data_IF_889677724700
#
_entry.id   IF_889677724700
#
_cell.length_a   1.000
_cell.length_b   1.000
_cell.length_c   1.000
_cell.angle_alpha   90.00
_cell.angle_beta   90.00
_cell.angle_gamma   90.00
#
_symmetry.space_group_name_H-M   'P 1'
#
loop_
_entity.id
_entity.type
_entity.pdbx_description
1 polymer ?
#
# COMPACT_ATOMS: atom_id res chain seq x y z
N UNK A 1 -9.43 -21.56 5.74
CA UNK A 1 -10.02 -20.20 6.52
C UNK A 1 -12.15 -20.27 6.07
N UNK A 2 -12.71 -19.80 6.73
CA UNK A 2 -14.20 -19.58 6.71
C UNK A 2 -14.21 -18.48 5.95
N UNK A 3 -15.32 -18.05 5.00
CA UNK A 3 -15.44 -16.91 4.27
C UNK A 3 -16.26 -15.66 5.24
N UNK A 4 -17.35 -16.27 6.58
CA UNK A 4 -17.49 -15.25 6.87
C UNK A 4 -16.32 -14.86 8.17
N UNK A 5 -15.59 -15.46 8.51
CA UNK A 5 -14.27 -14.77 9.22
C UNK A 5 -13.23 -13.68 8.56
N UNK A 6 -13.39 -14.06 7.35
CA UNK A 6 -12.56 -13.34 6.21
C UNK A 6 -13.25 -11.57 5.97
N UNK A 7 -14.56 -11.89 6.23
CA UNK A 7 -15.66 -10.10 5.81
C UNK A 7 -15.65 -10.28 7.18
N UNK A 8 -16.21 -10.71 8.05
CA UNK A 8 -15.84 -10.17 9.43
C UNK A 8 -14.42 -8.89 9.90
N UNK A 9 -13.55 -9.57 9.59
CA UNK A 9 -12.14 -8.95 9.46
C UNK A 9 -12.10 -8.01 8.63
N UNK A 10 -12.40 -7.77 7.56
CA UNK A 10 -12.56 -6.47 6.46
C UNK A 10 -13.48 -5.79 6.78
N UNK A 11 -14.53 -5.97 7.10
CA UNK A 11 -15.90 -5.28 7.64
C UNK A 11 -15.18 -4.53 8.77
N UNK A 12 -14.55 -5.03 9.89
CA UNK A 12 -14.37 -4.52 11.00
C UNK A 12 -13.18 -3.41 10.71
N UNK A 13 -11.97 -4.04 9.70
CA UNK A 13 -11.09 -2.99 9.45
C UNK A 13 -11.92 -1.52 8.72
N UNK A 14 -12.68 -2.19 7.66
CA UNK A 14 -13.42 -0.70 6.94
C UNK A 14 -14.33 0.23 7.72
N UNK A 15 -14.73 -0.42 8.93
CA UNK A 15 -15.80 0.38 10.41
C UNK A 15 -14.82 1.42 10.51
N UNK A 16 -13.46 1.07 11.20
CA UNK A 16 -12.43 1.89 12.05
C UNK A 16 -11.46 2.83 10.55
N UNK A 17 -11.30 2.43 10.10
CA UNK A 17 -10.07 2.45 8.87
C UNK A 17 -10.34 4.40 8.80
N UNK A 18 -9.78 4.96 8.10
CA UNK A 18 -9.43 6.95 7.98
C UNK A 18 -10.24 6.64 6.45
N UNK A 19 -11.11 6.97 5.71
CA UNK A 19 -11.22 6.97 4.50
C UNK A 19 -11.22 8.22 3.92
N UNK A 20 -10.23 7.99 2.86
CA UNK A 20 -9.91 9.18 1.51
C UNK A 20 -10.56 8.76 0.72
N UNK A 21 -11.09 10.24 0.26
CA UNK A 21 -11.73 10.31 -1.17
C UNK A 21 -10.66 10.71 -2.12
N UNK A 22 -9.75 10.09 -3.32
CA UNK A 22 -8.93 9.87 -3.94
C UNK A 22 -9.41 10.56 -5.55
N UNK A 23 -8.81 11.79 -6.12
CA UNK A 23 -9.09 12.48 -7.41
C UNK A 23 -8.25 12.78 -8.13
N UNK A 24 -6.96 11.82 -7.98
CA UNK A 24 -6.18 12.05 -8.68
C UNK A 24 -5.85 12.13 -10.25
N UNK A 25 -5.23 12.56 -10.96
CA UNK A 25 -5.31 12.34 -12.66
C UNK A 25 -4.22 12.00 -13.54
N UNK A 26 -3.22 11.31 -12.48
CA UNK A 26 -2.22 10.56 -13.22
C UNK A 26 -2.20 9.38 -13.29
N UNK A 27 -3.41 8.77 -13.26
CA UNK A 27 -3.52 7.46 -13.92
C UNK A 27 -2.94 7.23 -15.52
N UNK A 28 -2.62 6.12 -15.85
CA UNK A 28 -1.80 5.27 -15.31
C UNK A 28 -0.42 5.47 -15.27
N UNK A 29 0.22 5.44 -13.90
CA UNK A 29 1.15 5.84 -13.66
C UNK A 29 2.03 4.32 -13.38
N UNK A 30 2.10 3.40 -12.53
CA UNK A 30 2.59 2.12 -12.42
C UNK A 30 2.77 1.48 -14.03
N UNK A 31 3.83 0.23 -13.99
CA UNK A 31 3.62 -0.40 -15.10
C UNK A 31 2.81 -1.61 -14.83
N UNK A 32 1.95 -2.02 -13.72
CA UNK A 32 0.71 -2.29 -13.70
C UNK A 32 -0.18 -1.50 -12.80
N UNK A 33 -1.14 -1.06 -14.41
CA UNK A 33 -2.61 0.04 -13.61
C UNK A 33 -3.38 -0.51 -12.26
N UNK A 34 -3.16 -1.57 -12.09
CA UNK A 34 -4.04 -1.78 -11.03
C UNK A 34 -3.52 -1.66 -9.61
N UNK A 35 -2.22 -1.56 -9.93
CA UNK A 35 -1.53 -0.95 -8.34
C UNK A 35 -1.50 0.50 -8.32
N UNK A 36 -1.88 1.15 -9.22
CA UNK A 36 -2.06 2.92 -9.22
C UNK A 36 -3.17 3.24 -7.99
N UNK A 37 -4.32 2.48 -7.42
CA UNK A 37 -5.22 2.69 -6.07
C UNK A 37 -4.28 2.84 -4.92
N UNK A 38 -3.44 1.24 -4.50
CA UNK A 38 -2.59 1.51 -3.73
C UNK A 38 -1.73 2.56 -3.54
N UNK A 39 -1.03 2.59 -4.68
CA UNK A 39 0.07 4.25 -4.79
C UNK A 39 -0.49 5.50 -4.46
N UNK A 40 -1.66 5.45 -5.32
CA UNK A 40 -2.92 7.02 -4.82
C UNK A 40 -2.83 7.04 -3.16
N UNK A 41 -3.46 5.85 -2.86
CA UNK A 41 -3.33 5.66 -1.13
C UNK A 41 -2.54 6.33 0.20
N UNK A 42 -1.42 5.64 -0.65
CA UNK A 42 -0.18 6.13 -0.04
C UNK A 42 0.33 7.44 -0.05
N UNK A 43 -0.01 8.10 -1.18
CA UNK A 43 0.64 9.87 -1.22
C UNK A 43 -0.57 10.32 -0.69
N UNK A 44 -2.32 9.75 -0.89
CA UNK A 44 -3.06 10.39 0.20
C UNK A 44 -3.33 10.74 1.93
N UNK A 45 -2.30 8.92 1.78
CA UNK A 45 -2.74 9.52 3.24
C UNK A 45 -1.19 9.40 3.76
N UNK A 46 -0.12 10.00 3.20
CA UNK A 46 1.27 10.53 3.36
C UNK A 46 2.18 9.65 4.11
N UNK A 47 1.91 7.94 3.40
CA UNK A 47 3.07 7.22 3.83
C UNK A 47 4.09 7.57 3.82
N UNK A 48 5.20 6.57 4.42
CA UNK A 48 6.98 6.76 3.97
C UNK A 48 6.79 5.49 3.10
N UNK A 49 5.83 4.26 2.95
CA UNK A 49 6.50 2.98 2.57
C UNK A 49 5.43 2.26 1.80
N UNK A 50 5.48 1.64 0.52
CA UNK A 50 4.64 0.83 0.04
C UNK A 50 5.36 -0.41 0.25
N UNK A 51 4.83 -1.30 1.57
CA UNK A 51 5.37 -2.52 1.51
C UNK A 51 5.11 -3.80 0.76
N UNK A 52 6.01 -4.58 -0.05
CA UNK A 52 5.27 -5.29 -1.09
C UNK A 52 6.20 -5.95 -2.19
N UNK A 53 5.95 -7.40 -1.86
CA UNK A 53 7.10 -8.34 -2.80
C UNK A 53 6.98 -7.93 -4.48
N UNK A 54 6.11 -7.50 -4.78
CA UNK A 54 5.95 -6.97 -6.54
C UNK A 54 6.77 -5.73 -6.71
N UNK A 55 7.99 -5.65 -6.46
CA UNK A 55 8.92 -4.41 -6.54
C UNK A 55 8.93 -4.15 -7.64
N UNK A 56 8.69 -4.50 -9.13
CA UNK A 56 9.03 -4.33 -9.94
C UNK A 56 7.66 -3.35 -10.62
N UNK A 57 5.98 -3.79 -9.95
CA UNK A 57 5.29 -3.02 -10.25
C UNK A 57 4.98 -1.43 -9.78
N UNK A 58 5.94 -1.26 -8.44
CA UNK A 58 6.42 -0.31 -7.48
C UNK A 58 7.30 0.94 -7.99
N UNK A 59 7.72 0.44 -9.12
CA UNK A 59 8.96 1.28 -9.36
C UNK A 59 8.56 3.05 -9.73
N UNK A 60 9.69 3.69 -9.25
CA UNK A 60 9.53 4.94 -9.41
C UNK A 60 8.81 5.68 -8.04
N UNK A 61 8.74 4.98 -7.05
CA UNK A 61 6.99 5.74 -6.46
C UNK A 61 8.33 7.00 -5.60
N UNK A 62 9.55 7.00 -5.63
CA UNK A 62 10.44 7.79 -5.31
C UNK A 62 9.46 9.31 -5.83
N UNK A 63 9.31 9.58 -6.42
CA UNK A 63 8.58 10.69 -6.95
C UNK A 63 7.73 11.43 -6.07
N UNK A 64 6.82 10.33 -5.21
CA UNK A 64 6.15 10.76 -4.84
C UNK A 64 6.33 10.94 -2.86
N UNK A 65 7.80 11.12 -2.75
CA UNK A 65 7.95 10.62 -1.45
C UNK A 65 8.04 9.19 -0.83
N UNK A 66 7.55 8.52 -1.50
CA UNK A 66 7.39 6.98 -0.80
C UNK A 66 9.11 6.14 -1.47
N UNK A 67 8.86 4.77 -0.82
CA UNK A 67 9.50 3.70 -0.99
C UNK A 67 8.72 2.49 -0.97
N UNK A 68 9.32 1.57 -1.58
CA UNK A 68 8.80 0.66 -1.72
C UNK A 68 9.81 -1.03 -1.26
N UNK A 69 10.34 -0.84 -0.29
CA UNK A 69 10.78 -2.15 0.36
C UNK A 69 10.04 -3.25 0.24
N UNK A 70 10.79 -4.31 0.10
CA UNK A 70 10.36 -5.62 0.52
C UNK A 70 9.82 -6.12 2.53
N UNK A 71 9.08 -6.97 2.38
CA UNK A 71 8.90 -6.95 4.03
C UNK A 71 10.07 -6.90 4.95
N UNK A 72 10.79 -8.46 4.66
CA UNK A 72 11.81 -8.55 5.11
C UNK A 72 13.16 -7.52 5.68
N UNK A 73 13.34 -6.20 4.51
CA UNK A 73 13.84 -5.24 4.87
C UNK A 73 13.28 -4.33 5.41
N UNK A 74 11.87 -4.34 5.44
CA UNK A 74 11.41 -3.47 6.43
C UNK A 74 10.85 -3.75 8.00
N UNK A 75 10.61 -5.33 7.79
CA UNK A 75 10.99 -5.52 9.25
C UNK A 75 11.88 -5.55 9.80
N UNK A 76 13.56 -5.92 9.65
CA UNK A 76 15.20 -5.69 9.73
C UNK A 76 15.25 -4.17 10.38
N UNK A 77 14.65 -3.20 9.12
CA UNK A 77 14.71 -1.41 9.74
C UNK A 77 13.83 -1.02 10.94
N UNK A 78 12.53 -1.67 10.98
CA UNK A 78 11.88 -1.40 12.35
C UNK A 78 12.37 -2.36 13.83
N UNK A 79 13.35 -3.37 13.49
CA UNK A 79 13.83 -4.15 14.70
C UNK A 79 12.94 -5.30 14.83
N UNK A 80 11.76 -5.50 14.30
CA UNK A 80 10.88 -6.50 13.92
C UNK A 80 11.45 -7.91 13.75
N UNK A 81 12.62 -7.74 12.97
CA UNK A 81 13.59 -9.01 12.59
C UNK A 81 15.17 -9.34 13.01
N UNK A 82 15.28 -9.65 14.03
CA UNK A 82 16.84 -10.11 13.85
C UNK A 82 18.30 -10.64 12.62
#
# INVERSE_FOLDING_TARGET
MNQTVANDLLGFHCAVAKHHQIFFLWRPYLPDPKDDRVLELAVKAECNYIITYNLRDFVDVKRFGLQAPEPAFFLHRIGALL
#
